data_IF_295897012369
#
_entry.id   IF_295897012369
#
_cell.length_a   1.000
_cell.length_b   1.000
_cell.length_c   1.000
_cell.angle_alpha   90.00
_cell.angle_beta   90.00
_cell.angle_gamma   90.00
#
_symmetry.space_group_name_H-M   'P 1'
#
loop_
_entity.id
_entity.type
_entity.pdbx_description
1 polymer ?
#
# COMPACT_ATOMS: atom_id res chain seq x y z
N UNK A 1 46.18 -24.44 -7.22
CA UNK A 1 46.08 -23.49 -6.38
C UNK A 1 44.42 -22.44 -7.82
N UNK A 2 44.40 -22.57 -8.51
CA UNK A 2 43.14 -21.95 -8.88
C UNK A 2 41.93 -22.31 -8.47
N UNK A 3 41.70 -23.29 -7.56
CA UNK A 3 40.32 -23.54 -7.44
C UNK A 3 40.25 -23.37 -5.60
N UNK A 4 40.86 -22.43 -5.04
CA UNK A 4 41.02 -21.72 -3.61
C UNK A 4 41.08 -20.69 -4.10
N UNK A 5 41.37 -20.08 -5.18
CA UNK A 5 41.08 -18.56 -5.61
C UNK A 5 39.52 -18.13 -5.96
N UNK A 6 38.85 -19.10 -6.86
CA UNK A 6 37.61 -19.19 -7.19
C UNK A 6 36.56 -19.20 -5.93
N UNK A 7 36.85 -19.75 -4.71
CA UNK A 7 36.40 -19.94 -3.12
C UNK A 7 36.75 -18.91 -2.67
N UNK A 8 37.77 -17.94 -2.64
CA UNK A 8 37.75 -16.96 -2.12
C UNK A 8 37.19 -15.54 -3.00
N UNK A 9 36.82 -15.58 -4.02
CA UNK A 9 35.90 -14.67 -4.50
C UNK A 9 34.80 -15.17 -4.53
N UNK A 10 34.16 -16.14 -4.04
CA UNK A 10 32.87 -15.90 -3.67
C UNK A 10 32.43 -15.57 -2.20
N UNK A 11 33.42 -15.76 -1.34
CA UNK A 11 33.21 -15.40 0.06
C UNK A 11 33.26 -14.10 -0.15
N UNK A 12 34.01 -13.11 -0.76
CA UNK A 12 34.34 -11.41 -0.83
C UNK A 12 32.84 -10.75 -1.51
N UNK A 13 31.64 -11.69 -1.97
CA UNK A 13 30.71 -10.78 -2.87
C UNK A 13 29.41 -10.83 -1.60
N UNK A 14 30.07 -11.27 -0.38
CA UNK A 14 28.85 -11.47 0.97
C UNK A 14 28.49 -10.88 2.39
N UNK A 15 29.38 -9.52 2.50
CA UNK A 15 28.94 -8.53 3.00
C UNK A 15 29.27 -7.21 2.40
N UNK A 16 28.17 -7.16 2.04
CA UNK A 16 27.75 -5.74 1.34
C UNK A 16 26.20 -4.98 1.66
N UNK A 17 25.61 -6.64 2.05
CA UNK A 17 23.96 -5.95 2.10
C UNK A 17 23.53 -5.70 3.75
N UNK A 18 24.36 -5.44 5.01
CA UNK A 18 23.44 -4.70 5.87
C UNK A 18 24.04 -3.54 6.52
N UNK A 19 24.92 -2.86 5.32
CA UNK A 19 24.78 -1.62 6.49
C UNK A 19 23.70 -0.55 5.98
N UNK A 20 22.71 -0.79 6.64
CA UNK A 20 21.42 0.48 6.20
C UNK A 20 21.34 1.51 7.32
N UNK A 21 21.85 2.50 6.52
CA UNK A 21 22.24 3.62 7.24
C UNK A 21 21.09 4.05 8.05
N UNK A 22 21.53 4.12 9.30
CA UNK A 22 20.31 4.31 10.06
C UNK A 22 19.96 6.03 10.19
N UNK A 23 18.78 6.26 9.59
CA UNK A 23 18.08 7.13 8.92
C UNK A 23 17.72 7.49 10.64
N UNK A 24 17.93 9.00 11.39
CA UNK A 24 17.55 9.71 12.36
C UNK A 24 16.12 9.90 12.49
N UNK A 25 15.88 10.12 13.95
CA UNK A 25 14.18 10.23 14.45
C UNK A 25 13.75 10.79 13.30
N UNK A 26 13.69 11.43 11.83
CA UNK A 26 12.75 12.26 11.44
C UNK A 26 12.07 11.43 11.02
N UNK A 27 12.83 10.02 10.17
CA UNK A 27 12.11 8.61 10.07
C UNK A 27 10.72 7.78 10.91
N UNK A 28 11.08 7.73 11.97
CA UNK A 28 10.30 7.47 12.74
C UNK A 28 9.11 8.55 13.58
N UNK A 29 9.11 9.68 12.93
CA UNK A 29 8.06 10.83 13.43
C UNK A 29 7.36 10.34 12.03
N UNK A 30 7.76 10.73 10.93
CA UNK A 30 7.53 10.05 9.58
C UNK A 30 6.61 8.52 9.39
N UNK A 31 6.96 8.01 10.34
CA UNK A 31 6.55 6.32 10.36
C UNK A 31 5.00 6.22 11.20
N UNK A 32 5.28 7.36 12.04
CA UNK A 32 4.56 7.44 13.21
C UNK A 32 3.17 7.88 12.30
N UNK A 33 3.62 8.88 12.02
CA UNK A 33 2.40 9.85 10.77
C UNK A 33 1.66 9.36 10.06
N UNK A 34 2.47 8.40 9.64
CA UNK A 34 1.67 7.05 8.55
C UNK A 34 0.61 5.95 8.80
N UNK A 35 1.80 5.83 10.26
CA UNK A 35 0.35 4.91 11.12
C UNK A 35 -0.43 5.19 11.63
N UNK A 36 -0.70 6.87 12.18
CA UNK A 36 -2.08 7.20 12.94
C UNK A 36 -2.62 7.67 11.17
N UNK A 37 -2.25 8.17 10.08
CA UNK A 37 -3.01 8.29 8.93
C UNK A 37 -3.66 6.95 8.28
N UNK A 38 -3.22 6.20 8.67
CA UNK A 38 -4.03 4.48 8.43
C UNK A 38 -5.48 4.60 8.90
N UNK A 39 -5.97 4.82 9.80
CA UNK A 39 -7.25 4.95 10.76
C UNK A 39 -7.92 6.27 9.63
N UNK A 40 -7.33 7.04 9.14
CA UNK A 40 -8.30 8.46 8.78
C UNK A 40 -8.77 8.25 7.68
N UNK A 41 -10.48 8.37 7.81
CA UNK A 41 -11.34 8.70 6.93
C UNK A 41 -11.96 10.15 6.80
N UNK A 42 -11.89 10.54 5.52
CA UNK A 42 -12.71 11.59 4.77
C UNK A 42 -14.06 11.52 5.31
N UNK A 43 -15.20 12.14 5.61
CA UNK A 43 -16.28 12.34 5.49
C UNK A 43 -16.77 12.65 4.14
N UNK A 44 -17.82 12.07 3.97
CA UNK A 44 -18.79 11.71 2.54
C UNK A 44 -19.17 13.59 2.05
N UNK A 45 -19.13 14.33 2.94
CA UNK A 45 -19.48 16.18 2.40
C UNK A 45 -17.84 16.33 1.69
N UNK A 46 -16.63 15.94 2.55
CA UNK A 46 -15.39 16.56 2.21
C UNK A 46 -14.62 15.52 1.01
N UNK A 47 -15.51 14.42 1.18
CA UNK A 47 -15.36 13.26 0.19
C UNK A 47 -15.81 13.78 -1.78
N UNK A 48 -17.09 14.47 -1.53
CA UNK A 48 -17.62 15.32 -2.53
C UNK A 48 -16.82 16.36 -2.87
N UNK A 49 -16.11 16.71 -2.17
CA UNK A 49 -15.63 18.13 -2.59
C UNK A 49 -14.08 17.96 -3.05
N UNK A 50 -13.57 16.62 -2.46
CA UNK A 50 -12.11 16.20 -2.81
C UNK A 50 -12.33 15.14 -4.25
N UNK A 51 -13.67 15.21 -4.55
CA UNK A 51 -13.61 14.31 -5.90
C UNK A 51 -13.85 14.91 -7.43
N UNK A 52 -13.87 16.47 -6.79
CA UNK A 52 -14.02 17.82 -7.42
C UNK A 52 -12.54 18.25 -7.99
N UNK A 53 -12.22 18.65 -6.54
CA UNK A 53 -10.72 18.85 -6.53
C UNK A 53 -9.73 17.91 -6.13
N UNK A 54 -9.20 17.40 -7.29
CA UNK A 54 -8.29 16.07 -6.56
C UNK A 54 -6.80 16.32 -6.33
N UNK A 55 -6.03 17.67 -6.93
CA UNK A 55 -5.20 17.73 -7.25
C UNK A 55 -4.75 18.85 -5.64
N UNK A 56 -5.50 18.97 -4.67
CA UNK A 56 -5.09 20.05 -3.34
C UNK A 56 -4.65 18.86 -2.56
N UNK A 57 -3.37 18.22 -2.44
CA UNK A 57 -2.76 17.44 -1.22
C UNK A 57 -2.88 18.56 -0.04
N UNK A 58 -2.60 19.63 -0.21
CA UNK A 58 -2.59 20.31 1.22
C UNK A 58 -3.91 20.96 1.79
N UNK A 59 -4.94 20.32 1.41
CA UNK A 59 -6.54 20.78 1.71
C UNK A 59 -6.29 20.34 3.36
N UNK A 60 -7.34 21.28 3.78
CA UNK A 60 -7.45 21.04 4.93
C UNK A 60 -8.34 19.83 5.63
N UNK A 61 -8.94 19.10 5.18
CA UNK A 61 -9.40 17.89 4.74
C UNK A 61 -8.23 16.81 5.74
N UNK A 62 -7.48 17.22 5.07
CA UNK A 62 -6.76 15.79 5.30
C UNK A 62 -5.45 16.60 6.93
N UNK A 63 -5.99 17.29 7.29
CA UNK A 63 -5.21 17.98 8.57
C UNK A 63 -5.72 16.71 9.76
N UNK A 64 -4.60 16.60 10.56
CA UNK A 64 -4.69 15.97 11.69
C UNK A 64 -5.53 16.43 13.08
N UNK A 65 -6.81 15.82 13.61
CA UNK A 65 -6.96 16.35 14.52
C UNK A 65 -6.34 15.41 15.94
N UNK A 66 -7.00 15.88 17.01
CA UNK A 66 -6.69 15.16 18.30
C UNK A 66 -6.98 13.84 18.97
N UNK A 67 -8.37 13.87 18.06
CA UNK A 67 -8.66 12.10 18.08
C UNK A 67 -7.95 11.32 16.65
N UNK A 68 -7.19 11.47 15.82
CA UNK A 68 -7.34 11.19 15.24
C UNK A 68 -5.14 10.63 15.19
N UNK A 69 -4.58 11.34 16.37
CA UNK A 69 -3.32 11.05 16.50
C UNK A 69 -3.05 10.40 17.49
N UNK A 70 -1.92 9.51 17.99
CA UNK A 70 -1.60 9.11 18.86
C UNK A 70 -0.78 10.08 19.92
N UNK A 71 0.06 10.72 19.51
CA UNK A 71 0.59 12.28 20.99
C UNK A 71 0.29 13.34 19.89
N UNK A 72 -0.53 13.91 20.70
CA UNK A 72 -1.35 15.68 20.48
C UNK A 72 0.19 16.69 20.96
N UNK A 73 0.96 16.29 21.25
CA UNK A 73 2.53 17.49 20.73
C UNK A 73 3.21 17.19 19.32
N UNK A 74 2.79 15.84 18.79
CA UNK A 74 3.15 15.85 17.45
C UNK A 74 2.65 16.70 16.33
N UNK A 75 1.17 17.64 16.85
CA UNK A 75 0.30 17.90 16.32
C UNK A 75 1.44 19.42 16.11
N UNK A 76 2.01 19.85 16.96
CA UNK A 76 2.89 21.17 16.53
C UNK A 76 3.96 20.93 15.83
N UNK A 77 4.29 20.08 15.29
CA UNK A 77 5.56 19.25 14.54
C UNK A 77 5.32 19.58 12.64
N UNK A 78 5.39 20.41 12.36
CA UNK A 78 5.82 20.59 10.64
C UNK A 78 5.65 19.27 9.92
N UNK A 79 6.62 18.97 9.94
CA UNK A 79 7.50 17.21 9.74
C UNK A 79 6.46 16.11 9.49
N UNK A 80 5.92 16.08 10.69
CA UNK A 80 5.04 15.11 11.28
C UNK A 80 3.71 15.21 10.29
N UNK A 81 3.02 16.66 10.50
CA UNK A 81 1.50 17.24 9.94
C UNK A 81 1.64 16.72 8.39
N UNK A 82 3.09 17.05 7.69
CA UNK A 82 3.17 17.09 6.52
C UNK A 82 2.89 15.63 5.69
N UNK A 83 3.46 14.96 6.72
CA UNK A 83 3.71 13.47 6.35
C UNK A 83 2.38 13.04 6.93
N UNK A 84 1.63 13.11 7.56
CA UNK A 84 0.47 12.81 7.57
C UNK A 84 -0.87 13.38 6.61
N UNK A 85 -0.38 14.78 6.44
CA UNK A 85 -1.39 14.51 5.02
C UNK A 85 -0.67 14.09 3.91
N UNK A 86 0.00 13.93 3.74
CA UNK A 86 0.82 13.17 2.29
C UNK A 86 0.17 11.78 2.42
N UNK A 87 0.22 11.05 3.43
CA UNK A 87 0.11 9.61 4.11
C UNK A 87 -1.68 9.48 3.65
N UNK A 88 -2.51 10.69 4.36
CA UNK A 88 -4.11 10.68 4.30
C UNK A 88 -4.55 11.10 3.25
N UNK A 89 -3.92 11.90 2.13
CA UNK A 89 -3.96 12.23 0.42
C UNK A 89 -3.83 11.04 -0.22
N UNK A 90 -2.79 10.12 -0.28
CA UNK A 90 -2.56 9.07 -0.75
C UNK A 90 -3.63 7.90 -0.57
N UNK A 91 -3.86 7.33 0.58
CA UNK A 91 -4.54 6.98 1.12
C UNK A 91 -5.81 7.01 0.09
N UNK A 92 -6.78 8.13 0.54
CA UNK A 92 -7.78 8.55 0.18
C UNK A 92 -7.86 8.31 -1.48
N UNK A 93 -6.91 8.65 -2.03
CA UNK A 93 -6.60 8.50 -3.50
C UNK A 93 -6.69 7.22 -4.06
N UNK A 94 -5.69 6.07 -3.64
CA UNK A 94 -5.73 4.79 -3.69
C UNK A 94 -7.08 4.34 -3.40
N UNK A 95 -7.87 4.17 -2.90
CA UNK A 95 -9.49 3.72 -1.90
C UNK A 95 -10.36 3.23 -3.65
N UNK A 96 -10.17 4.08 -4.77
CA UNK A 96 -10.50 3.65 -6.01
C UNK A 96 -9.96 2.54 -6.59
N UNK A 97 -8.80 2.34 -6.50
CA UNK A 97 -8.04 0.83 -7.41
C UNK A 97 -7.84 -0.16 -6.47
N UNK A 98 -8.67 0.08 -5.12
CA UNK A 98 -9.00 -1.06 -4.67
C UNK A 98 -10.39 -1.86 -5.19
N UNK A 99 -11.19 -1.32 -5.71
CA UNK A 99 -12.81 -1.31 -6.08
C UNK A 99 -12.30 -2.13 -7.59
N UNK A 100 -11.38 -1.31 -8.33
CA UNK A 100 -11.37 -1.43 -9.63
C UNK A 100 -10.48 -3.34 -9.44
N UNK A 101 -9.68 -3.48 -8.50
CA UNK A 101 -9.13 -4.89 -8.62
C UNK A 101 -9.99 -5.95 -8.24
N UNK A 102 -10.77 -5.52 -7.03
CA UNK A 102 -12.12 -6.41 -7.04
C UNK A 102 -12.59 -6.82 -8.12
N UNK A 103 -13.32 -6.01 -8.57
CA UNK A 103 -14.46 -5.71 -10.10
C UNK A 103 -13.78 -6.67 -11.16
N UNK A 104 -12.09 -6.37 -11.54
CA UNK A 104 -11.69 -7.38 -12.30
C UNK A 104 -11.35 -8.63 -12.13
N UNK A 105 -11.10 -9.16 -11.04
CA UNK A 105 -10.72 -10.05 -10.21
C UNK A 105 -11.87 -11.27 -10.24
N UNK A 106 -13.32 -10.45 -9.89
CA UNK A 106 -14.47 -11.40 -9.53
C UNK A 106 -14.93 -11.77 -10.72
N UNK A 107 -14.95 -11.05 -11.90
CA UNK A 107 -15.01 -11.10 -13.35
C UNK A 107 -14.25 -12.00 -14.22
N UNK A 108 -12.72 -12.52 -13.86
CA UNK A 108 -12.19 -13.52 -14.47
C UNK A 108 -12.47 -14.78 -13.65
N UNK A 109 -12.83 -14.96 -12.29
CA UNK A 109 -13.35 -16.39 -11.86
C UNK A 109 -14.39 -16.40 -12.31
N UNK A 110 -15.30 -15.92 -12.23
CA UNK A 110 -16.72 -15.63 -12.73
C UNK A 110 -16.61 -16.25 -14.49
N UNK A 111 -15.97 -15.46 -15.25
CA UNK A 111 -15.83 -16.08 -16.62
C UNK A 111 -15.15 -17.83 -16.52
N UNK A 112 -13.96 -17.93 -15.94
CA UNK A 112 -13.46 -19.42 -15.64
C UNK A 112 -14.34 -20.49 -15.47
N UNK A 113 -14.94 -20.71 -14.26
CA UNK A 113 -16.26 -21.14 -13.56
C UNK A 113 -17.35 -21.21 -14.51
N UNK A 114 -17.57 -20.43 -15.47
CA UNK A 114 -18.32 -20.85 -16.60
C UNK A 114 -18.04 -21.64 -17.98
N UNK A 115 -16.42 -21.88 -18.07
CA UNK A 115 -15.60 -22.59 -19.06
C UNK A 115 -15.76 -24.39 -18.36
N UNK A 116 -15.25 -24.12 -17.13
CA UNK A 116 -15.01 -25.67 -16.73
C UNK A 116 -16.71 -26.25 -16.09
N UNK A 117 -17.69 -25.33 -15.81
CA UNK A 117 -18.82 -26.11 -16.17
C UNK A 117 -19.61 -26.74 -17.64
N UNK A 118 -19.35 -25.74 -18.25
CA UNK A 118 -19.70 -25.72 -19.94
C UNK A 118 -19.26 -27.16 -20.28
N UNK A 119 -17.56 -26.88 -20.14
CA UNK A 119 -16.60 -28.38 -20.08
C UNK A 119 -16.98 -29.60 -19.68
N UNK A 120 -17.29 -29.53 -18.39
CA UNK A 120 -18.04 -30.78 -17.89
C UNK A 120 -19.59 -31.18 -18.67
N UNK A 121 -20.36 -30.16 -18.72
CA UNK A 121 -21.66 -30.72 -19.29
C UNK A 121 -21.62 -31.11 -20.24
N UNK A 122 -20.95 -30.48 -21.62
CA UNK A 122 -20.73 -30.89 -22.56
C UNK A 122 -19.21 -31.55 -23.31
N UNK A 123 -18.73 -32.13 -22.09
CA UNK A 123 -17.84 -33.48 -22.47
C UNK A 123 -18.75 -34.77 -22.76
N UNK A 124 -18.64 -35.10 -23.85
CA UNK A 124 -19.41 -36.05 -23.90
C UNK A 124 -18.58 -37.91 -23.17
N UNK A 125 -18.86 -37.74 -21.94
CA UNK A 125 -18.72 -39.19 -21.22
C UNK A 125 -17.18 -38.91 -20.70
N UNK A 126 -16.96 -38.77 -20.03
CA UNK A 126 -15.79 -39.75 -19.05
C UNK A 126 -16.57 -40.82 -18.40
N UNK A 127 -17.44 -41.64 -19.34
CA UNK A 127 -17.24 -43.13 -18.82
C UNK A 127 -16.20 -44.04 -18.26
N UNK A 128 -16.17 -43.51 -17.08
CA UNK A 128 -14.82 -44.72 -16.32
C UNK A 128 -14.95 -45.77 -16.94
N UNK A 129 -13.96 -46.04 -17.37
CA UNK A 129 -13.28 -47.31 -16.95
C UNK A 129 -11.99 -47.96 -16.47
#
# INVERSE_FOLDING_TARGET
MLKYLLVSLFIAIFPASVLKAKNAPVDSLVHMAQSDAQKFRLNDADMKKFRKDRHNSTSDYFKPIKTSVSDTTLLQDSVYVKAYRASAYNKTRKRRTVWHHVLVGTAVLYGASLVVIMAIVFSPGYKGR
#
